data_IF_177594309358
#
_entry.id   IF_177594309358
#
_cell.length_a   1.000
_cell.length_b   1.000
_cell.length_c   1.000
_cell.angle_alpha   90.00
_cell.angle_beta   90.00
_cell.angle_gamma   90.00
#
_symmetry.space_group_name_H-M   'P 1'
#
loop_
_entity.id
_entity.type
_entity.pdbx_description
1 polymer ?
#
# COMPACT_ATOMS: atom_id res chain seq x y z
N UNK A 1 -2.77 -0.84 20.41
CA UNK A 1 -3.34 1.33 20.79
C UNK A 1 -4.68 1.00 19.20
N UNK A 2 -5.41 1.82 19.52
CA UNK A 2 -6.66 1.41 18.44
C UNK A 2 -5.72 2.68 17.43
N UNK A 3 -5.05 3.95 18.01
CA UNK A 3 -4.38 5.02 17.17
C UNK A 3 -3.72 4.12 15.86
N UNK A 4 -3.19 3.23 15.72
CA UNK A 4 -1.98 2.41 14.78
C UNK A 4 -2.89 1.86 13.51
N UNK A 5 -4.08 1.33 13.87
CA UNK A 5 -4.82 0.92 13.06
C UNK A 5 -5.44 1.86 11.79
N UNK A 6 -5.71 2.94 12.46
CA UNK A 6 -6.59 4.24 11.58
C UNK A 6 -4.88 4.68 10.95
N UNK A 7 -3.76 4.76 11.10
CA UNK A 7 -2.56 5.09 10.60
C UNK A 7 -2.92 4.16 9.62
N UNK A 8 -2.75 2.93 10.03
CA UNK A 8 -2.31 1.80 8.63
C UNK A 8 -3.36 2.31 7.40
N UNK A 9 -4.51 1.88 7.66
CA UNK A 9 -6.04 2.25 6.91
C UNK A 9 -5.85 3.95 6.12
N UNK A 10 -5.45 4.40 6.88
CA UNK A 10 -4.90 6.05 5.82
C UNK A 10 -3.77 5.81 5.30
N UNK A 11 -2.74 4.93 5.55
CA UNK A 11 -1.32 4.94 4.61
C UNK A 11 -2.03 4.22 3.31
N UNK A 12 -2.33 2.72 3.60
CA UNK A 12 -3.23 2.45 2.88
C UNK A 12 -3.93 2.46 1.24
N UNK A 13 -4.65 3.67 1.89
CA UNK A 13 -5.43 4.44 1.26
C UNK A 13 -4.71 5.15 0.01
N UNK A 14 -3.70 6.32 0.93
CA UNK A 14 -2.32 6.70 0.26
C UNK A 14 -1.64 6.11 -0.50
N UNK A 15 -1.06 4.96 -0.84
CA UNK A 15 -0.46 3.95 -1.34
C UNK A 15 -1.26 3.97 -2.73
N UNK A 16 -2.53 3.06 -2.56
CA UNK A 16 -3.54 3.13 -3.58
C UNK A 16 -3.59 4.50 -4.47
N UNK A 17 -3.99 5.72 -3.86
CA UNK A 17 -3.66 6.75 -4.53
C UNK A 17 -2.91 6.89 -5.39
N UNK A 18 -0.99 6.23 -4.66
CA UNK A 18 -0.37 6.90 -5.38
C UNK A 18 -0.11 6.55 -6.56
N UNK A 19 -0.31 4.53 -6.63
CA UNK A 19 -0.52 3.48 -7.67
C UNK A 19 -1.12 3.78 -8.63
N UNK A 20 -2.47 4.75 -8.31
CA UNK A 20 -3.54 4.71 -9.16
C UNK A 20 -2.81 6.23 -10.34
N UNK A 21 -2.07 7.12 -9.23
CA UNK A 21 -1.55 8.45 -9.90
C UNK A 21 -0.33 8.17 -10.57
N UNK A 22 0.77 7.17 -10.52
CA UNK A 22 1.74 6.28 -10.92
C UNK A 22 1.21 5.77 -11.89
N UNK A 23 0.09 5.03 -12.14
CA UNK A 23 -0.33 4.51 -13.49
C UNK A 23 -0.80 5.25 -14.71
N UNK A 24 -1.43 6.41 -13.91
CA UNK A 24 -1.55 7.37 -15.20
C UNK A 24 -0.85 8.22 -15.54
N UNK A 25 0.17 8.23 -14.98
CA UNK A 25 1.76 9.11 -15.67
C UNK A 25 1.95 8.00 -16.47
N UNK A 26 2.31 6.78 -16.43
CA UNK A 26 3.09 5.49 -17.29
C UNK A 26 2.51 5.31 -18.23
N UNK A 27 1.17 5.22 -18.07
CA UNK A 27 0.09 5.38 -19.53
C UNK A 27 -0.35 6.26 -20.68
N UNK A 28 0.44 7.42 -20.08
CA UNK A 28 0.36 8.87 -20.23
C UNK A 28 1.58 9.16 -21.28
N UNK A 29 2.84 8.55 -20.58
CA UNK A 29 4.24 8.60 -21.56
C UNK A 29 4.70 7.97 -21.87
N UNK A 30 3.51 6.32 -22.01
CA UNK A 30 4.28 5.27 -22.74
C UNK A 30 4.66 5.56 -24.09
N UNK A 31 5.80 5.56 -24.27
CA UNK A 31 6.00 5.26 -26.01
C UNK A 31 6.31 6.75 -26.82
N UNK A 32 6.30 8.04 -25.51
CA UNK A 32 6.49 9.70 -25.55
C UNK A 32 7.37 9.99 -25.25
N UNK A 33 7.49 9.71 -23.88
CA UNK A 33 8.47 9.79 -22.87
C UNK A 33 9.30 8.55 -22.05
N UNK A 34 10.22 8.08 -22.42
CA UNK A 34 11.25 6.73 -22.25
C UNK A 34 11.16 6.78 -20.77
N UNK A 35 11.96 8.29 -20.30
CA UNK A 35 13.06 8.43 -19.08
C UNK A 35 11.41 9.14 -17.79
N UNK A 36 10.37 9.68 -18.26
CA UNK A 36 9.16 9.40 -17.03
C UNK A 36 8.82 8.39 -16.85
N UNK A 37 8.33 7.84 -18.06
CA UNK A 37 7.79 6.40 -18.09
C UNK A 37 8.27 5.21 -17.64
N UNK A 38 9.75 5.36 -17.38
CA UNK A 38 10.53 4.30 -16.79
C UNK A 38 10.34 4.67 -15.13
N UNK A 39 10.29 6.04 -14.84
CA UNK A 39 10.17 6.47 -13.14
C UNK A 39 9.25 6.01 -12.83
N UNK A 40 7.95 6.77 -13.64
CA UNK A 40 6.56 6.36 -13.00
C UNK A 40 6.48 4.56 -12.40
N UNK A 41 6.79 3.96 -13.35
CA UNK A 41 6.60 2.65 -13.53
C UNK A 41 7.34 1.67 -12.11
N UNK A 42 8.70 2.45 -11.93
CA UNK A 42 9.42 2.17 -11.21
C UNK A 42 8.88 2.72 -9.72
N UNK A 43 8.10 4.05 -9.32
CA UNK A 43 7.64 4.36 -8.34
C UNK A 43 6.57 3.59 -7.98
N UNK A 44 5.63 3.00 -8.66
CA UNK A 44 4.39 2.53 -9.07
C UNK A 44 5.07 1.23 -8.32
N UNK A 45 5.74 0.58 -8.64
CA UNK A 45 6.12 -1.00 -8.04
C UNK A 45 6.76 -0.59 -6.42
N UNK A 46 7.27 0.47 -6.35
CA UNK A 46 7.66 0.77 -4.67
C UNK A 46 6.26 0.84 -4.08
N UNK A 47 4.92 1.51 -4.71
CA UNK A 47 3.87 1.94 -3.86
C UNK A 47 3.11 0.12 -3.71
N UNK A 48 3.21 -0.15 -4.75
CA UNK A 48 2.71 -1.78 -4.99
C UNK A 48 3.21 -2.79 -3.64
N UNK A 49 4.43 -2.25 -3.61
CA UNK A 49 5.34 -3.19 -2.23
C UNK A 49 4.64 -2.53 -0.69
N UNK A 50 4.89 -1.14 -0.90
CA UNK A 50 4.16 -0.30 0.49
C UNK A 50 2.44 -0.97 0.73
N UNK A 51 1.81 -1.26 -0.38
CA UNK A 51 0.57 -1.56 -0.07
C UNK A 51 0.76 -2.93 0.39
N UNK A 52 0.95 -3.97 -0.28
CA UNK A 52 1.02 -5.15 -0.01
C UNK A 52 1.42 -5.43 1.80
N UNK A 53 3.01 -4.59 2.21
CA UNK A 53 3.50 -4.73 3.35
C UNK A 53 2.50 -4.12 4.49
N UNK A 54 1.51 -3.28 4.37
CA UNK A 54 0.47 -2.59 5.04
C UNK A 54 -0.11 -3.74 5.18
N UNK A 55 -0.91 -4.19 4.39
CA UNK A 55 -1.89 -5.27 4.73
C UNK A 55 -2.32 -6.49 5.05
N UNK A 56 -0.51 -7.07 4.71
CA UNK A 56 0.18 -7.90 5.95
C UNK A 56 0.19 -7.35 7.37
N UNK A 57 0.71 -6.37 7.28
CA UNK A 57 0.64 -5.49 9.05
C UNK A 57 -0.82 -5.42 9.90
N UNK A 58 -1.78 -4.93 8.88
CA UNK A 58 -3.24 -5.81 9.20
C UNK A 58 -3.74 -6.72 9.13
N UNK A 59 -3.09 -7.90 8.81
CA UNK A 59 -3.79 -9.14 8.87
C UNK A 59 -2.96 -9.51 10.35
N UNK A 60 -1.87 -9.40 10.39
CA UNK A 60 -1.18 -9.96 11.72
C UNK A 60 -1.95 -9.03 12.90
N UNK A 61 -1.59 -8.18 12.93
CA UNK A 61 -2.78 -7.54 13.95
C UNK A 61 -3.95 -8.22 14.47
N UNK A 62 -4.61 -8.43 13.18
CA UNK A 62 -6.27 -9.24 13.42
C UNK A 62 -5.79 -10.36 13.64
N UNK A 63 -4.86 -11.05 13.53
CA UNK A 63 -4.65 -12.56 13.85
C UNK A 63 -4.84 -12.23 15.15
N UNK A 64 -3.16 -11.61 16.00
CA UNK A 64 -3.19 -11.32 17.05
C UNK A 64 -4.49 -11.10 17.33
N UNK A 65 -5.44 -9.67 17.41
CA UNK A 65 -5.73 -10.18 18.03
C UNK A 65 -7.20 -11.02 18.67
N UNK A 66 -7.23 -11.94 17.62
CA UNK A 66 -8.48 -13.35 17.91
C UNK A 66 -7.46 -14.22 18.36
N UNK A 67 -6.33 -14.53 18.34
CA UNK A 67 -5.64 -15.22 18.87
C UNK A 67 -5.23 -15.06 20.89
N UNK A 68 -5.44 -13.16 21.24
CA UNK A 68 -5.70 -12.98 22.40
C UNK A 68 -6.88 -13.02 23.05
N UNK A 69 -7.66 -13.26 22.25
CA UNK A 69 -9.17 -13.23 22.62
C UNK A 69 -9.12 -14.55 23.02
N UNK A 70 -9.08 -15.38 22.60
CA UNK A 70 -9.17 -17.16 22.97
C UNK A 70 -8.05 -17.51 23.85
N UNK A 71 -7.24 -16.63 24.81
CA UNK A 71 -6.27 -17.12 25.45
C UNK A 71 -6.73 -16.51 26.86
N UNK A 72 -7.63 -15.85 26.37
CA UNK A 72 -8.45 -14.78 27.22
C UNK A 72 -10.30 -15.02 27.92
N UNK A 73 -10.40 -16.44 27.31
CA UNK A 73 -11.96 -17.30 27.58
C UNK A 73 -11.21 -18.61 27.65
#
# INVERSE_FOLDING_TARGET
DPYIEVILEQNLNGERCAIQRYQEIADFTQGKDHSTYQMAVQIMNDELEHEHDIEDWIQDLNRMKEEWKKIRF
#
